data_IF_502347541973
#
_entry.id   IF_502347541973
#
_cell.length_a   1.000
_cell.length_b   1.000
_cell.length_c   1.000
_cell.angle_alpha   90.00
_cell.angle_beta   90.00
_cell.angle_gamma   90.00
#
_symmetry.space_group_name_H-M   'P 1'
#
loop_
_entity.id
_entity.type
_entity.pdbx_description
1 polymer ?
#
# COMPACT_ATOMS: atom_id res chain seq x y z
N UNK A 1 -8.47 10.92 23.57
CA UNK A 1 -8.59 10.33 22.28
C UNK A 1 -9.76 10.22 21.76
N UNK A 2 -10.97 9.69 22.12
CA UNK A 2 -12.00 10.21 21.01
C UNK A 2 -12.25 11.29 20.81
N UNK A 3 -11.53 12.28 21.08
CA UNK A 3 -12.33 14.00 19.77
C UNK A 3 -10.94 13.82 19.10
N UNK A 4 -9.79 13.35 18.91
CA UNK A 4 -8.92 13.28 17.74
C UNK A 4 -9.75 11.95 16.50
N UNK A 5 -10.33 11.34 17.17
CA UNK A 5 -11.02 10.10 16.66
C UNK A 5 -12.15 11.08 15.52
N UNK A 6 -13.10 11.48 16.21
CA UNK A 6 -14.14 12.68 15.56
C UNK A 6 -13.22 13.25 14.85
N UNK A 7 -12.63 14.40 14.80
CA UNK A 7 -11.81 14.62 13.81
C UNK A 7 -11.57 14.36 12.84
N UNK A 8 -10.77 13.16 13.10
CA UNK A 8 -10.31 12.76 12.19
C UNK A 8 -11.18 11.60 10.82
N UNK A 9 -12.50 11.20 11.20
CA UNK A 9 -13.37 10.65 11.10
C UNK A 9 -14.11 11.92 10.47
N UNK A 10 -14.62 12.97 10.77
CA UNK A 10 -14.84 14.11 9.99
C UNK A 10 -14.31 14.73 8.66
N UNK A 11 -13.12 14.78 8.98
CA UNK A 11 -12.49 14.79 7.67
C UNK A 11 -11.95 14.15 6.96
N UNK A 12 -11.95 12.69 7.34
CA UNK A 12 -12.36 11.78 6.43
C UNK A 12 -13.32 12.23 5.82
N UNK A 13 -14.52 12.51 5.80
CA UNK A 13 -15.87 12.16 5.31
C UNK A 13 -15.63 13.65 4.68
N UNK A 14 -15.52 14.33 4.95
CA UNK A 14 -15.52 16.35 4.02
C UNK A 14 -14.51 15.52 3.42
N UNK A 15 -13.27 14.87 3.22
CA UNK A 15 -12.22 14.81 1.72
C UNK A 15 -12.81 13.43 1.43
N UNK A 16 -13.25 12.72 1.64
CA UNK A 16 -14.23 11.69 0.88
C UNK A 16 -14.99 12.49 -0.26
N UNK A 17 -16.01 13.23 0.65
CA UNK A 17 -17.38 14.18 -0.41
C UNK A 17 -16.48 15.07 -1.46
N UNK A 18 -15.61 15.72 -1.05
CA UNK A 18 -14.60 16.86 -2.29
C UNK A 18 -14.16 15.75 -3.40
N UNK A 19 -13.75 14.29 -3.20
CA UNK A 19 -13.16 13.56 -4.07
C UNK A 19 -14.55 13.16 -4.88
N UNK A 20 -15.80 12.61 -4.27
CA UNK A 20 -16.99 12.22 -5.00
C UNK A 20 -17.36 13.36 -5.92
N UNK A 21 -17.67 14.70 -5.50
CA UNK A 21 -17.88 15.90 -6.25
C UNK A 21 -16.56 16.20 -7.63
N UNK A 22 -15.37 15.82 -7.33
CA UNK A 22 -14.27 15.78 -8.28
C UNK A 22 -14.64 14.69 -9.20
N UNK A 23 -14.84 13.54 -8.70
CA UNK A 23 -14.81 12.20 -9.78
C UNK A 23 -16.57 12.42 -10.81
N UNK A 24 -17.05 13.26 -10.14
CA UNK A 24 -18.64 13.44 -11.17
C UNK A 24 -18.14 14.84 -12.27
N UNK A 25 -17.59 16.16 -11.41
CA UNK A 25 -17.36 16.85 -12.08
C UNK A 25 -16.16 17.43 -13.36
N UNK A 26 -14.96 16.34 -12.92
CA UNK A 26 -14.03 16.56 -13.94
C UNK A 26 -14.38 15.05 -15.01
N UNK A 27 -14.48 15.69 -16.68
CA UNK A 27 -14.40 15.10 -17.28
C UNK A 27 -13.37 14.67 -18.34
N UNK A 28 -12.74 13.60 -17.39
CA UNK A 28 -11.36 13.25 -17.83
C UNK A 28 -11.13 11.99 -17.09
N UNK A 29 -9.77 10.93 -17.68
CA UNK A 29 -9.04 9.64 -17.23
C UNK A 29 -8.00 10.18 -16.19
N UNK A 30 -7.86 11.22 -15.71
CA UNK A 30 -7.10 11.55 -14.55
C UNK A 30 -5.51 10.97 -15.24
N UNK A 31 -5.39 10.29 -16.36
CA UNK A 31 -3.84 9.18 -16.81
C UNK A 31 -3.69 8.66 -17.85
N UNK A 32 -2.54 8.46 -18.00
CA UNK A 32 -2.39 7.57 -19.94
C UNK A 32 -3.25 6.22 -20.09
N UNK A 33 -2.98 5.72 -20.82
CA UNK A 33 -3.66 4.47 -21.68
C UNK A 33 -4.22 3.47 -20.50
N UNK A 34 -3.20 3.35 -19.62
CA UNK A 34 -3.21 1.82 -18.25
C UNK A 34 -4.35 2.31 -17.73
N UNK A 35 -4.97 3.53 -17.83
CA UNK A 35 -6.54 4.06 -17.09
C UNK A 35 -7.58 3.87 -17.33
N UNK A 36 -7.39 3.68 -19.05
CA UNK A 36 -8.53 3.30 -20.01
C UNK A 36 -8.53 1.72 -20.02
N UNK A 37 -7.17 1.30 -20.16
CA UNK A 37 -7.78 -0.29 -20.25
C UNK A 37 -7.77 -1.13 -19.25
N UNK A 38 -7.73 -0.55 -18.14
CA UNK A 38 -8.08 -1.26 -16.63
C UNK A 38 -9.45 -1.64 -16.65
N UNK A 39 -9.93 0.39 -17.10
CA UNK A 39 -11.57 0.03 -16.82
C UNK A 39 -12.26 -0.93 -18.33
N UNK A 40 -11.72 -0.63 -18.96
CA UNK A 40 -12.01 -1.71 -20.56
C UNK A 40 -12.09 -3.38 -19.83
N UNK A 41 -10.71 -3.43 -19.04
CA UNK A 41 -11.47 -5.32 -18.70
C UNK A 41 -12.21 -5.01 -17.59
N UNK A 42 -12.68 -4.36 -16.81
CA UNK A 42 -13.49 -4.26 -15.57
C UNK A 42 -14.88 -4.23 -16.29
N UNK A 43 -15.11 -3.38 -17.32
CA UNK A 43 -16.12 -3.40 -18.10
C UNK A 43 -16.66 -4.06 -19.00
N UNK A 44 -16.07 -4.84 -19.41
CA UNK A 44 -16.01 -5.98 -20.38
C UNK A 44 -16.26 -7.41 -19.50
N UNK A 45 -15.78 -7.75 -18.18
CA UNK A 45 -15.44 -8.87 -17.62
C UNK A 45 -16.63 -9.63 -17.35
N UNK A 46 -17.89 -9.30 -17.67
CA UNK A 46 -19.14 -10.06 -17.32
C UNK A 46 -19.44 -10.67 -18.74
N UNK A 47 -19.29 -9.92 -19.91
CA UNK A 47 -19.03 -10.48 -21.65
C UNK A 47 -17.31 -11.18 -21.96
N UNK A 48 -16.28 -11.06 -21.03
CA UNK A 48 -15.37 -11.44 -21.12
C UNK A 48 -14.97 -12.09 -19.60
N UNK A 49 -15.08 -13.20 -19.61
CA UNK A 49 -15.00 -13.58 -18.41
C UNK A 49 -13.34 -13.88 -17.99
N UNK A 50 -12.63 -14.05 -19.09
CA UNK A 50 -11.47 -14.34 -19.18
C UNK A 50 -10.70 -12.79 -18.62
N UNK A 51 -11.23 -11.62 -18.64
CA UNK A 51 -10.94 -10.55 -18.21
C UNK A 51 -10.77 -10.66 -16.80
N UNK A 52 -11.13 -11.65 -16.39
CA UNK A 52 -11.17 -11.74 -14.42
C UNK A 52 -9.97 -12.76 -14.45
N UNK A 53 -9.42 -13.04 -15.31
CA UNK A 53 -7.46 -13.60 -14.81
C UNK A 53 -7.14 -13.55 -15.70
N UNK A 54 -6.84 -12.12 -16.49
CA UNK A 54 -5.85 -11.41 -17.08
C UNK A 54 -4.79 -10.74 -16.15
N UNK A 55 -3.27 -11.06 -15.92
CA UNK A 55 -2.41 -10.22 -15.51
C UNK A 55 -2.22 -9.25 -15.52
N UNK A 56 -2.31 -8.86 -16.88
CA UNK A 56 -2.38 -7.13 -17.04
C UNK A 56 -3.82 -6.04 -16.15
N UNK A 57 -5.02 -7.05 -16.67
CA UNK A 57 -6.23 -6.42 -15.65
C UNK A 57 -6.07 -6.67 -14.19
N UNK A 58 -5.43 -7.66 -14.02
CA UNK A 58 -4.96 -7.59 -12.31
C UNK A 58 -6.48 -8.25 -11.58
N UNK A 59 -6.10 -9.81 -11.73
CA UNK A 59 -7.82 -10.38 -11.83
C UNK A 59 -8.57 -9.45 -10.42
N UNK A 60 -7.88 -9.57 -9.32
CA UNK A 60 -8.85 -9.18 -7.87
C UNK A 60 -9.35 -7.25 -8.22
N UNK A 61 -7.91 -7.05 -8.53
CA UNK A 61 -8.88 -5.40 -8.91
C UNK A 61 -9.84 -6.02 -10.08
N UNK A 62 -10.03 -6.37 -11.23
CA UNK A 62 -10.72 -6.30 -12.00
C UNK A 62 -12.45 -6.63 -11.36
N UNK A 63 -12.27 -7.98 -10.55
CA UNK A 63 -13.59 -8.10 -10.20
C UNK A 63 -14.03 -7.49 -8.88
N UNK A 64 -13.41 -6.57 -8.25
CA UNK A 64 -14.11 -5.61 -7.39
C UNK A 64 -14.37 -4.31 -8.23
N UNK A 65 -13.39 -4.09 -9.19
CA UNK A 65 -14.35 -2.53 -9.88
C UNK A 65 -15.40 -3.13 -10.85
N UNK A 66 -15.06 -4.11 -11.33
CA UNK A 66 -16.18 -4.68 -12.62
C UNK A 66 -17.51 -3.97 -12.15
N UNK A 67 -18.40 -4.26 -10.86
CA UNK A 67 -19.64 -3.90 -10.46
C UNK A 67 -19.78 -2.11 -11.02
N UNK A 68 -18.63 -1.46 -10.78
CA UNK A 68 -18.55 0.48 -10.68
C UNK A 68 -18.66 0.60 -12.20
N UNK A 69 -17.62 -0.31 -12.72
CA UNK A 69 -17.66 -0.18 -14.26
C UNK A 69 -18.72 0.20 -14.94
N UNK A 70 -19.87 -0.61 -14.76
CA UNK A 70 -21.44 -0.44 -15.03
C UNK A 70 -21.71 0.61 -15.43
N UNK A 71 -21.42 1.97 -14.62
CA UNK A 71 -21.72 3.15 -14.27
C UNK A 71 -20.51 3.92 -15.26
N UNK A 72 -19.87 3.65 -16.70
CA UNK A 72 -18.78 3.76 -17.39
C UNK A 72 -17.51 4.70 -16.66
N UNK A 73 -16.76 5.25 -16.87
CA UNK A 73 -15.42 5.78 -16.51
C UNK A 73 -15.45 6.45 -15.40
N UNK A 74 -16.91 6.94 -15.06
CA UNK A 74 -17.14 7.57 -13.21
C UNK A 74 -16.93 7.17 -12.32
N UNK A 75 -18.00 5.95 -12.40
CA UNK A 75 -17.97 4.72 -11.56
C UNK A 75 -16.49 4.28 -11.30
N UNK A 76 -15.41 3.90 -12.12
CA UNK A 76 -13.88 3.72 -11.98
C UNK A 76 -13.46 4.64 -10.90
N UNK A 77 -13.91 6.21 -11.39
CA UNK A 77 -13.41 6.80 -10.10
C UNK A 77 -13.70 6.89 -8.99
N UNK A 78 -15.32 6.80 -8.83
CA UNK A 78 -16.05 6.62 -7.19
C UNK A 78 -15.26 5.67 -6.39
N UNK A 79 -15.29 4.24 -7.48
CA UNK A 79 -14.02 3.01 -6.89
C UNK A 79 -13.19 3.41 -6.33
N UNK A 80 -12.22 4.11 -6.89
CA UNK A 80 -11.17 4.51 -6.50
C UNK A 80 -10.74 5.67 -5.42
N UNK A 81 -11.73 6.52 -5.42
CA UNK A 81 -12.32 7.60 -4.11
C UNK A 81 -12.52 6.01 -2.90
N UNK A 82 -13.68 5.87 -3.05
CA UNK A 82 -14.07 4.83 -2.04
C UNK A 82 -13.02 4.28 -1.20
N UNK A 83 -12.05 3.09 -2.15
CA UNK A 83 -11.10 2.47 -2.04
C UNK A 83 -9.90 2.83 -1.20
N UNK A 84 -9.66 4.51 -1.44
CA UNK A 84 -8.64 5.29 -1.41
C UNK A 84 -9.07 5.89 0.55
N UNK A 85 -10.21 6.15 0.52
CA UNK A 85 -10.69 6.42 1.86
C UNK A 85 -10.86 5.19 2.52
N UNK A 86 -10.99 4.55 2.06
CA UNK A 86 -11.25 2.76 2.86
C UNK A 86 -9.19 2.81 3.28
N UNK A 87 -8.58 3.29 2.66
CA UNK A 87 -7.36 2.49 3.11
C UNK A 87 -6.66 3.65 4.16
N UNK A 88 -7.19 5.05 4.03
CA UNK A 88 -7.13 6.15 4.87
C UNK A 88 -7.41 5.33 6.49
N UNK A 89 -9.09 5.18 6.20
CA UNK A 89 -10.22 4.78 7.28
C UNK A 89 -8.77 3.45 8.04
N UNK A 90 -8.53 2.45 7.24
CA UNK A 90 -7.53 1.43 8.03
C UNK A 90 -6.55 1.91 8.65
N UNK A 91 -5.55 2.90 7.94
CA UNK A 91 -4.36 3.39 8.97
C UNK A 91 -4.73 3.95 9.61
N UNK A 92 -6.16 5.03 10.01
CA UNK A 92 -6.39 5.32 11.19
C UNK A 92 -6.66 4.15 12.35
N UNK A 93 -7.18 2.92 12.32
CA UNK A 93 -7.66 1.94 13.15
C UNK A 93 -5.84 1.48 13.49
N UNK A 94 -5.01 1.79 12.51
CA UNK A 94 -3.23 1.01 13.09
C UNK A 94 -2.71 2.30 13.96
N UNK A 95 -3.47 3.40 13.29
CA UNK A 95 -3.03 4.58 14.74
C UNK A 95 -3.07 4.49 15.97
N UNK A 96 -4.28 4.36 15.83
CA UNK A 96 -6.14 4.32 16.79
C UNK A 96 -5.09 2.90 18.18
N UNK A 97 -4.81 2.02 17.43
CA UNK A 97 -3.99 0.73 18.27
C UNK A 97 -3.03 0.64 18.58
N UNK A 98 -1.91 1.62 18.19
CA UNK A 98 -0.90 2.20 18.57
C UNK A 98 -0.97 3.74 19.72
N UNK A 99 -2.03 4.10 19.77
CA UNK A 99 -2.69 5.22 20.73
C UNK A 99 -1.80 6.36 20.32
N UNK A 100 -1.51 6.58 19.02
CA UNK A 100 -0.25 7.38 18.81
C UNK A 100 -1.74 9.06 18.46
N UNK A 101 -1.12 10.14 19.10
CA UNK A 101 -2.20 10.95 18.97
C UNK A 101 -1.82 11.83 18.05
N UNK A 102 -3.19 12.61 17.72
CA UNK A 102 -3.25 13.74 16.28
C UNK A 102 -3.24 12.78 15.45
N UNK A 103 -4.14 11.66 14.82
CA UNK A 103 -4.55 10.91 13.94
C UNK A 103 -5.15 11.16 12.72
N UNK A 104 -5.57 12.66 12.93
CA UNK A 104 -6.34 13.75 12.19
C UNK A 104 -5.33 14.65 10.92
N UNK A 105 -3.82 14.03 11.59
CA UNK A 105 -2.89 14.36 10.84
C UNK A 105 -2.54 13.65 9.48
N UNK A 106 -3.11 12.29 9.54
CA UNK A 106 -2.59 10.46 8.93
C UNK A 106 -3.79 11.18 7.35
N UNK A 107 -5.09 11.66 7.67
CA UNK A 107 -5.88 12.10 6.51
C UNK A 107 -5.27 13.10 6.01
N UNK A 108 -4.44 14.33 7.11
CA UNK A 108 -3.99 15.11 5.89
C UNK A 108 -2.59 14.59 4.86
N UNK A 109 -2.02 14.11 5.52
CA UNK A 109 -0.61 13.23 4.96
C UNK A 109 -1.42 12.50 3.78
N UNK A 110 -2.28 11.75 3.38
CA UNK A 110 -2.68 11.52 2.32
C UNK A 110 -3.29 12.12 1.35
N UNK A 111 -4.22 12.68 1.83
CA UNK A 111 -4.81 13.68 1.16
C UNK A 111 -4.13 15.22 0.43
N UNK A 112 -2.97 15.65 0.86
CA UNK A 112 -1.96 16.39 0.43
C UNK A 112 -0.84 15.78 -0.12
N UNK A 113 -1.06 14.54 0.17
CA UNK A 113 0.76 14.08 -0.98
C UNK A 113 -0.37 14.31 -2.24
N UNK A 114 0.36 15.08 -3.14
CA UNK A 114 -0.41 15.16 -4.91
C UNK A 114 -0.64 14.15 -5.45
N UNK A 115 0.40 13.30 -5.87
CA UNK A 115 -0.21 11.39 -6.18
C UNK A 115 -1.40 10.98 -5.33
N UNK A 116 -1.30 10.62 -4.76
CA UNK A 116 -2.74 10.11 -3.81
C UNK A 116 -3.63 10.60 -4.04
N UNK A 117 -3.93 12.07 -4.25
CA UNK A 117 -5.11 12.70 -4.59
C UNK A 117 -5.53 12.41 -6.21
N UNK A 118 -4.33 12.89 -6.78
CA UNK A 118 -4.36 13.06 -8.22
C UNK A 118 -5.16 11.38 -8.79
N UNK A 119 -4.02 10.85 -8.45
CA UNK A 119 -4.70 9.01 -8.72
C UNK A 119 -5.85 8.67 -8.66
N UNK A 120 -7.27 8.67 -7.22
CA UNK A 120 -8.24 8.83 -6.89
C UNK A 120 -9.07 8.93 -8.18
N UNK A 121 -8.81 9.86 -9.64
CA UNK A 121 -9.66 9.89 -10.77
C UNK A 121 -8.80 9.32 -11.61
N UNK A 122 -8.15 8.49 -11.72
CA UNK A 122 -7.55 7.23 -12.79
C UNK A 122 -8.75 6.00 -12.24
N UNK A 123 -8.24 5.16 -13.55
CA UNK A 123 -8.81 3.67 -13.32
C UNK A 123 -7.52 2.87 -12.98
N UNK A 124 -6.64 3.07 -12.23
CA UNK A 124 -5.26 2.80 -12.37
C UNK A 124 -5.43 1.62 -10.89
N UNK A 125 -4.75 1.11 -10.60
CA UNK A 125 -4.76 -0.47 -9.21
C UNK A 125 -4.01 -0.32 -8.41
N UNK A 126 -3.22 1.13 -7.99
CA UNK A 126 -2.47 1.69 -6.80
C UNK A 126 -3.53 2.14 -5.64
N UNK A 127 -4.73 2.09 -5.64
CA UNK A 127 -5.69 2.55 -4.37
C UNK A 127 -6.45 1.27 -3.75
N UNK A 128 -6.19 0.48 -4.73
CA UNK A 128 -6.65 -0.97 -4.69
C UNK A 128 -5.68 -1.96 -3.84
N UNK A 129 -4.73 -1.93 -4.57
CA UNK A 129 -3.47 -2.41 -3.79
C UNK A 129 -3.08 -1.70 -2.47
N UNK A 130 -3.29 -1.01 -2.24
CA UNK A 130 -3.12 -0.12 -1.30
C UNK A 130 -4.17 -0.58 0.19
N UNK A 131 -4.98 -0.35 -0.54
CA UNK A 131 -6.45 -0.87 0.74
C UNK A 131 -5.92 -2.43 0.90
N UNK A 132 -5.65 -3.52 -0.15
CA UNK A 132 -5.48 -4.52 0.19
C UNK A 132 -4.66 -5.18 1.01
N UNK A 133 -3.06 -4.78 0.87
CA UNK A 133 -2.15 -4.43 1.99
C UNK A 133 -2.27 -3.01 3.14
N UNK A 134 -3.00 -2.73 3.22
CA UNK A 134 -2.86 -2.12 4.91
C UNK A 134 -4.11 -2.87 5.28
N UNK A 135 -5.18 -3.50 4.86
CA UNK A 135 -6.08 -4.27 5.23
C UNK A 135 -5.70 -5.89 5.95
N UNK A 136 -3.95 -6.45 4.93
CA UNK A 136 -3.44 -7.63 5.34
C UNK A 136 -2.73 -6.68 6.86
N UNK A 137 -2.13 -5.74 6.82
CA UNK A 137 -1.19 -4.54 7.93
C UNK A 137 -2.27 -5.12 8.97
N UNK A 138 -2.87 -4.34 8.87
CA UNK A 138 -4.11 -4.28 9.96
C UNK A 138 -4.96 -5.28 10.80
N UNK A 139 -4.48 -6.34 10.43
CA UNK A 139 -5.10 -7.55 10.60
C UNK A 139 -4.07 -8.20 11.74
N UNK A 140 -2.72 -7.91 11.13
CA UNK A 140 -1.46 -8.44 12.36
C UNK A 140 -1.36 -7.40 12.98
N UNK A 141 -1.66 -6.48 12.77
CA UNK A 141 -2.12 -5.54 14.52
C UNK A 141 -3.04 -5.12 15.43
N UNK A 142 -4.29 -5.98 14.84
CA UNK A 142 -5.30 -6.61 16.14
C UNK A 142 -5.05 -7.88 16.07
N UNK A 143 -3.56 -8.99 15.77
CA UNK A 143 -3.33 -10.15 15.89
C UNK A 143 -4.45 -11.25 15.99
N UNK A 144 -5.09 -10.76 14.58
CA UNK A 144 -5.72 -12.24 13.93
C UNK A 144 -4.60 -12.26 12.23
N UNK A 145 -3.87 -13.00 12.82
CA UNK A 145 -2.59 -13.33 11.77
C UNK A 145 -3.47 -14.39 10.80
N UNK A 146 -4.48 -15.04 11.10
CA UNK A 146 -5.10 -16.00 10.02
C UNK A 146 -5.06 -15.54 8.62
N UNK A 147 -6.22 -14.04 9.21
CA UNK A 147 -6.74 -13.36 7.96
C UNK A 147 -6.36 -12.09 7.51
N UNK A 148 -4.74 -11.74 8.03
CA UNK A 148 -3.73 -11.08 7.84
C UNK A 148 -3.13 -11.74 6.56
N UNK A 149 -2.48 -13.56 7.00
CA UNK A 149 -1.49 -14.33 5.72
C UNK A 149 -2.87 -14.66 4.89
N UNK A 150 -4.08 -14.61 4.87
CA UNK A 150 -5.02 -14.63 3.92
C UNK A 150 -5.16 -13.89 3.06
N UNK A 151 -5.55 -12.30 3.12
CA UNK A 151 -5.09 -11.20 2.98
C UNK A 151 -4.10 -10.83 2.14
N UNK A 152 -2.96 -11.17 2.54
CA UNK A 152 -1.35 -10.80 2.10
C UNK A 152 -1.27 -12.21 1.13
N UNK A 153 -2.44 -13.14 0.99
CA UNK A 153 -1.90 -13.83 -0.23
C UNK A 153 -2.44 -13.69 -1.44
N UNK A 154 -3.76 -12.59 -1.75
CA UNK A 154 -4.49 -12.33 -2.44
C UNK A 154 -3.66 -10.67 -3.33
N UNK A 155 -2.60 -9.99 -2.57
CA UNK A 155 -1.64 -9.28 -3.15
C UNK A 155 -1.35 -9.68 -4.57
N UNK A 156 -0.83 -10.54 -4.82
CA UNK A 156 -0.18 -10.42 -6.34
C UNK A 156 -1.25 -10.54 -7.12
N UNK A 157 -2.31 -10.59 -7.04
CA UNK A 157 -3.86 -10.80 -7.79
C UNK A 157 -4.31 -8.86 -7.83
N UNK A 158 -3.83 -8.52 -6.69
CA UNK A 158 -4.44 -7.29 -6.82
C UNK A 158 -3.01 -6.39 -8.18
N UNK A 159 -1.91 -6.73 -7.35
CA UNK A 159 -0.70 -6.10 -8.57
C UNK A 159 0.29 -7.22 -8.44
N UNK A 160 1.40 -7.60 -9.34
CA UNK A 160 2.83 -8.29 -9.05
C UNK A 160 3.51 -7.99 -8.25
N UNK A 161 3.66 -6.65 -7.76
CA UNK A 161 4.26 -5.99 -6.72
C UNK A 161 4.16 -7.01 -5.27
N UNK A 162 2.73 -7.60 -5.33
CA UNK A 162 2.34 -8.33 -4.07
C UNK A 162 3.27 -9.18 -3.95
N UNK A 163 3.92 -9.99 -4.82
CA UNK A 163 5.26 -10.94 -4.56
C UNK A 163 6.02 -10.40 -3.69
N UNK A 164 6.34 -9.02 -3.91
CA UNK A 164 7.60 -8.46 -3.07
C UNK A 164 6.62 -8.34 -1.16
N UNK A 165 5.53 -8.33 -1.23
CA UNK A 165 5.02 -8.51 0.23
C UNK A 165 4.41 -9.99 0.87
N UNK A 166 4.28 -11.47 -0.36
CA UNK A 166 4.04 -12.52 0.23
C UNK A 166 5.69 -12.73 0.68
N UNK A 167 7.24 -12.26 0.20
CA UNK A 167 8.51 -12.52 0.91
C UNK A 167 8.56 -11.53 2.11
N UNK A 168 7.76 -10.58 2.09
CA UNK A 168 8.15 -10.10 3.61
C UNK A 168 6.77 -10.83 4.32
N UNK A 169 6.11 -11.02 4.12
CA UNK A 169 4.75 -11.54 4.96
C UNK A 169 5.23 -12.73 5.97
N UNK A 170 6.30 -13.61 4.88
CA UNK A 170 6.89 -14.58 5.27
C UNK A 170 7.89 -15.14 6.25
N UNK A 171 8.70 -14.07 5.93
CA UNK A 171 10.02 -13.39 6.56
C UNK A 171 9.28 -12.97 8.19
N UNK A 172 8.11 -11.87 8.01
CA UNK A 172 7.40 -11.38 9.40
C UNK A 172 7.05 -12.92 10.21
N UNK A 173 6.22 -13.56 9.64
CA UNK A 173 5.52 -14.38 10.42
C UNK A 173 6.26 -16.07 11.04
N UNK A 174 7.88 -15.82 10.00
CA UNK A 174 8.59 -16.25 10.56
C UNK A 174 9.92 -16.17 11.68
N UNK A 175 9.63 -15.31 11.41
CA UNK A 175 10.59 -14.41 12.84
C UNK A 175 9.95 -14.27 13.73
N UNK A 176 8.48 -13.65 13.97
CA UNK A 176 7.66 -13.57 14.59
C UNK A 176 7.08 -14.79 15.39
N UNK A 177 7.78 -16.02 14.91
CA UNK A 177 7.58 -17.34 15.78
C UNK A 177 6.00 -17.98 15.58
N UNK A 178 5.17 -16.89 14.77
CA UNK A 178 3.69 -17.11 14.19
C UNK A 178 3.73 -18.04 12.70
N UNK A 179 4.82 -19.41 12.96
CA UNK A 179 5.01 -20.06 11.38
C UNK A 179 3.46 -20.58 10.86
N UNK A 180 3.06 -20.79 12.31
CA UNK A 180 1.46 -21.82 11.48
C UNK A 180 0.56 -21.00 10.62
N UNK A 181 1.02 -19.55 10.72
CA UNK A 181 0.42 -19.22 9.46
C UNK A 181 0.80 -19.04 7.95
N UNK A 182 1.89 -19.54 7.94
CA UNK A 182 2.97 -19.10 6.74
C UNK A 182 2.00 -20.20 5.36
N UNK A 183 1.53 -21.44 5.79
CA UNK A 183 0.73 -21.99 4.72
C UNK A 183 -0.40 -21.04 4.02
N UNK A 184 -1.36 -20.41 4.67
CA UNK A 184 -2.50 -20.14 4.76
C UNK A 184 -1.48 -18.17 3.30
N UNK A 185 -0.16 -18.32 3.48
CA UNK A 185 -0.09 -17.23 2.32
C UNK A 185 -0.06 -17.97 0.96
N UNK A 186 -0.40 -19.22 0.81
CA UNK A 186 -0.66 -20.15 -0.48
C UNK A 186 -2.11 -19.51 -1.08
N UNK A 187 -3.36 -19.42 -0.27
CA UNK A 187 -4.28 -19.16 -0.07
C UNK A 187 -5.32 -18.90 -1.54
N UNK A 188 -4.31 -17.09 -1.87
CA UNK A 188 -5.02 -16.56 -3.13
C UNK A 188 -4.14 -17.58 -4.26
N UNK A 189 -3.51 -17.89 -4.45
CA UNK A 189 -2.63 -18.84 -5.11
C UNK A 189 -3.52 -20.09 -5.50
N UNK A 190 -3.75 -20.90 -4.61
CA UNK A 190 -4.88 -22.25 -4.49
C UNK A 190 -6.23 -21.67 -5.24
N UNK A 191 -6.68 -20.74 -4.78
CA UNK A 191 -8.23 -20.19 -5.43
C UNK A 191 -7.99 -19.77 -6.55
N UNK A 192 -6.78 -18.72 -7.47
CA UNK A 192 -7.05 -18.12 -8.52
C UNK A 192 -5.98 -19.38 -9.30
N UNK A 193 -5.52 -20.68 -9.19
CA UNK A 193 -5.03 -21.23 -9.14
C UNK A 193 -6.18 -22.50 -9.82
N UNK A 194 -6.88 -22.68 -9.11
CA UNK A 194 -8.22 -23.50 -9.13
C UNK A 194 -9.20 -22.74 -10.22
N UNK A 195 -9.36 -21.31 -10.15
CA UNK A 195 -10.64 -20.80 -11.04
C UNK A 195 -9.15 -20.96 -12.57
N UNK A 196 -8.23 -20.31 -12.52
CA UNK A 196 -7.74 -20.39 -13.76
C UNK A 196 -7.58 -21.50 -14.39
N UNK A 197 -7.59 -22.96 -13.91
CA UNK A 197 -7.42 -24.24 -14.50
C UNK A 197 -8.72 -24.49 -14.73
N UNK A 198 -9.47 -24.21 -14.32
CA UNK A 198 -11.40 -25.12 -14.53
C UNK A 198 -11.73 -23.86 -15.56
N UNK A 199 -11.36 -22.08 -15.88
CA UNK A 199 -12.43 -21.31 -16.49
C UNK A 199 -11.30 -20.98 -17.91
N UNK A 200 -10.24 -20.92 -17.98
CA UNK A 200 -9.58 -20.20 -18.95
C UNK A 200 -8.21 -20.77 -19.46
N UNK A 201 -7.41 -20.96 -18.46
CA UNK A 201 -5.74 -20.95 -18.56
C UNK A 201 -5.94 -22.71 -19.00
N UNK A 202 -6.42 -23.46 -18.17
CA UNK A 202 -6.27 -25.02 -18.29
C UNK A 202 -5.05 -25.57 -17.61
N UNK A 203 -4.17 -24.40 -16.87
CA UNK A 203 -3.01 -24.15 -15.91
C UNK A 203 -3.16 -23.91 -14.56
N UNK A 204 -3.17 -24.61 -13.64
CA UNK A 204 -3.19 -24.51 -12.03
C UNK A 204 -2.16 -23.38 -12.21
N UNK A 205 -0.95 -23.25 -12.29
CA UNK A 205 0.48 -22.76 -12.11
C UNK A 205 0.60 -21.37 -13.05
N UNK A 206 -1.13 -21.20 -14.11
CA UNK A 206 -0.86 -20.56 -14.62
C UNK A 206 -0.35 -18.56 -14.40
N UNK A 207 -0.15 -18.52 -13.24
CA UNK A 207 -0.02 -17.49 -12.11
C UNK A 207 1.51 -17.00 -12.45
N UNK A 208 2.23 -18.52 -12.45
CA UNK A 208 3.68 -18.12 -12.38
C UNK A 208 3.83 -18.67 -14.41
N UNK A 209 3.07 -19.38 -15.03
CA UNK A 209 4.08 -19.78 -16.09
C UNK A 209 3.81 -18.80 -17.29
N UNK A 210 2.35 -17.63 -16.68
CA UNK A 210 2.00 -16.64 -17.75
C UNK A 210 2.22 -15.45 -17.20
N UNK A 211 3.38 -15.03 -16.64
CA UNK A 211 3.69 -14.00 -16.10
C UNK A 211 4.38 -12.62 -17.43
N UNK A 212 3.36 -11.87 -18.15
CA UNK A 212 4.28 -10.70 -18.89
C UNK A 212 5.23 -10.35 -18.66
N UNK A 213 5.53 -10.11 -17.41
CA UNK A 213 6.87 -9.37 -17.00
C UNK A 213 7.77 -10.06 -16.51
N UNK A 214 7.95 -11.88 -16.89
CA UNK A 214 9.14 -11.81 -16.41
C UNK A 214 9.81 -12.49 -17.13
N UNK A 215 10.86 -11.28 -17.52
CA UNK A 215 11.92 -10.79 -18.94
C UNK A 215 12.89 -10.56 -17.61
N UNK A 216 14.25 -10.39 -18.02
CA UNK A 216 15.60 -10.42 -17.53
C UNK A 216 15.93 -8.61 -18.24
N UNK A 217 14.81 -8.23 -19.79
CA UNK A 217 15.30 -7.32 -20.32
C UNK A 217 13.96 -6.74 -20.69
N UNK A 218 14.44 -5.62 -20.15
CA UNK A 218 13.07 -4.16 -19.90
C UNK A 218 12.93 -3.70 -21.46
N UNK A 219 11.94 -3.62 -22.04
CA UNK A 219 11.51 -2.71 -23.15
C UNK A 219 11.51 -1.69 -22.89
N UNK A 220 11.59 -0.93 -21.50
CA UNK A 220 11.56 0.07 -21.11
C UNK A 220 12.60 1.02 -20.78
N UNK A 221 13.82 0.46 -21.17
CA UNK A 221 15.32 0.73 -20.22
C UNK A 221 15.26 0.87 -19.03
N UNK A 222 16.41 1.46 -19.00
CA UNK A 222 16.88 1.59 -17.63
C UNK A 222 16.92 2.81 -16.97
N UNK A 223 17.02 3.05 -15.35
CA UNK A 223 17.19 4.59 -14.86
C UNK A 223 18.88 4.54 -13.58
N UNK A 224 18.15 5.77 -13.24
CA UNK A 224 19.36 5.92 -11.68
C UNK A 224 18.95 5.02 -10.45
N UNK A 225 19.63 4.75 -10.18
CA UNK A 225 19.70 4.21 -8.28
C UNK A 225 18.87 5.27 -7.60
N UNK A 226 19.42 6.50 -7.69
CA UNK A 226 18.39 8.21 -7.13
C UNK A 226 17.30 8.29 -7.76
N UNK A 227 16.76 7.62 -8.88
CA UNK A 227 15.39 8.01 -9.59
C UNK A 227 14.11 8.42 -8.44
N UNK A 228 14.14 6.89 -7.42
CA UNK A 228 13.36 6.91 -7.23
C UNK A 228 12.98 7.97 -5.89
N UNK A 229 14.07 8.11 -5.09
CA UNK A 229 14.71 9.78 -4.20
C UNK A 229 13.91 10.90 -5.24
N UNK A 230 14.52 10.87 -6.32
CA UNK A 230 13.95 12.49 -7.04
C UNK A 230 12.59 12.17 -7.66
N UNK A 231 11.69 11.46 -7.24
CA UNK A 231 10.73 11.30 -7.52
C UNK A 231 9.58 11.76 -6.40
N UNK A 232 10.23 11.34 -5.31
CA UNK A 232 9.09 11.48 -4.20
C UNK A 232 8.88 12.16 -3.59
N UNK A 233 9.51 13.57 -3.50
CA UNK A 233 8.69 15.03 -3.63
C UNK A 233 7.68 15.20 -4.18
N UNK A 234 7.23 14.78 -5.74
CA UNK A 234 6.17 14.52 -6.60
C UNK A 234 5.00 14.09 -6.29
N UNK A 235 5.48 12.03 -5.24
CA UNK A 235 4.34 11.43 -4.52
C UNK A 235 3.71 12.29 -3.47
N UNK A 236 4.66 12.60 -2.68
CA UNK A 236 4.20 13.38 -1.51
C UNK A 236 3.96 15.00 -1.00
N UNK A 237 4.96 15.18 -2.12
CA UNK A 237 5.27 16.39 -1.77
C UNK A 237 6.55 17.00 -0.66
N UNK A 238 7.39 17.94 -0.84
CA UNK A 238 8.76 18.28 0.45
C UNK A 238 8.56 18.02 1.46
N UNK A 239 7.25 18.87 2.32
CA UNK A 239 6.93 18.56 3.53
C UNK A 239 6.54 17.04 3.87
N UNK A 240 6.00 16.44 3.54
CA UNK A 240 5.73 15.10 4.04
C UNK A 240 6.76 13.88 3.52
N UNK A 241 7.89 14.07 2.00
CA UNK A 241 8.84 13.49 2.19
C UNK A 241 10.06 13.85 3.18
N UNK A 242 9.99 15.15 3.89
CA UNK A 242 11.44 15.13 4.86
C UNK A 242 11.05 14.15 5.77
N UNK A 243 9.93 14.55 6.47
CA UNK A 243 9.43 14.08 7.19
C UNK A 243 9.21 12.08 7.18
N UNK A 244 9.26 11.65 6.10
CA UNK A 244 9.45 10.51 5.65
C UNK A 244 10.66 9.55 6.12
N UNK A 245 11.62 10.70 5.77
CA UNK A 245 13.16 10.45 5.69
C UNK A 245 13.28 10.48 7.06
N UNK A 246 12.76 11.62 7.76
CA UNK A 246 12.71 11.53 9.15
C UNK A 246 12.32 10.20 9.78
N UNK A 247 10.96 10.07 9.41
CA UNK A 247 10.62 8.94 10.09
C UNK A 247 11.50 7.16 9.95
N UNK A 248 12.19 7.35 9.07
CA UNK A 248 13.36 6.18 8.83
C UNK A 248 14.47 6.01 9.55
N UNK A 249 15.10 7.73 9.51
CA UNK A 249 16.05 7.58 10.43
C UNK A 249 15.92 7.58 11.73
N UNK A 250 14.83 8.13 12.31
CA UNK A 250 14.71 8.09 13.62
C UNK A 250 14.54 6.64 13.64
N UNK A 251 13.53 6.08 13.02
CA UNK A 251 13.54 4.32 13.54
C UNK A 251 15.31 3.64 13.76
N UNK A 252 15.87 3.86 12.50
CA UNK A 252 17.04 3.27 12.14
C UNK A 252 18.20 3.82 13.42
N UNK A 253 18.05 4.74 13.79
CA UNK A 253 18.54 5.54 15.11
C UNK A 253 18.21 4.95 16.46
N UNK A 254 16.92 4.27 16.67
CA UNK A 254 16.51 3.95 17.64
C UNK A 254 16.77 2.61 18.17
N UNK A 255 16.48 1.63 16.48
CA UNK A 255 17.45 0.54 16.54
C UNK A 255 18.73 0.01 16.41
N UNK A 256 19.24 1.02 16.38
CA UNK A 256 20.79 0.84 16.29
C UNK A 256 21.25 1.17 17.88
N UNK A 257 20.89 1.90 18.89
CA UNK A 257 21.04 2.15 19.95
C UNK A 257 20.41 1.46 21.31
N UNK A 258 20.01 0.76 21.22
CA UNK A 258 19.16 0.10 22.18
C UNK A 258 18.90 -1.84 21.93
N UNK A 259 19.88 -2.63 21.47
CA UNK A 259 18.99 -3.69 21.29
C UNK A 259 17.93 -4.42 22.53
N UNK A 260 18.51 -4.14 23.29
CA UNK A 260 18.05 -5.13 24.00
C UNK A 260 16.48 -4.71 24.77
N UNK A 261 15.60 -3.55 24.45
CA UNK A 261 14.44 -3.27 24.88
C UNK A 261 13.31 -3.65 23.61
N UNK A 262 14.00 -4.32 22.47
CA UNK A 262 13.61 -4.09 21.33
C UNK A 262 12.43 -5.00 21.22
N UNK A 263 12.15 -6.24 21.42
CA UNK A 263 10.73 -7.20 21.67
C UNK A 263 10.04 -6.69 22.94
N UNK A 264 10.30 -6.05 23.46
CA UNK A 264 9.12 -6.05 24.59
C UNK A 264 8.45 -4.91 24.24
N UNK A 265 8.20 -4.24 23.56
CA UNK A 265 8.06 -3.00 22.69
C UNK A 265 6.70 -3.81 21.85
N UNK A 266 5.17 -2.53 22.79
CA UNK A 266 3.86 -3.18 22.21
C UNK A 266 4.02 -3.30 20.19
N UNK A 267 3.30 -4.21 19.19
CA UNK A 267 3.42 -4.07 17.94
C UNK A 267 4.98 -4.10 17.56
N UNK A 268 6.01 -4.11 17.96
CA UNK A 268 7.27 -4.15 17.85
C UNK A 268 7.82 -5.02 16.23
N UNK A 269 7.50 -6.06 16.64
CA UNK A 269 7.44 -6.97 15.02
C UNK A 269 6.50 -6.75 13.81
N UNK A 270 5.57 -5.81 13.93
CA UNK A 270 4.45 -5.74 12.72
C UNK A 270 4.94 -4.08 12.56
N UNK A 271 5.63 -3.39 12.88
CA UNK A 271 6.56 -2.00 13.00
C UNK A 271 7.16 -2.24 11.90
N UNK A 272 8.68 -3.18 12.85
CA UNK A 272 9.72 -3.25 11.94
C UNK A 272 9.61 -4.56 10.52
N UNK A 273 8.64 -4.94 10.34
CA UNK A 273 8.63 -5.66 9.26
C UNK A 273 7.68 -5.33 8.19
N UNK A 274 6.19 -5.30 8.68
CA UNK A 274 5.35 -5.09 7.57
C UNK A 274 5.00 -3.48 7.42
N UNK A 275 5.46 -2.86 7.90
CA UNK A 275 5.85 -1.25 7.94
C UNK A 275 7.30 -0.50 7.14
N UNK A 276 7.82 -0.73 8.15
CA UNK A 276 9.25 -0.24 8.13
C UNK A 276 10.02 -1.25 6.38
N UNK A 277 9.87 -2.35 7.15
CA UNK A 277 10.29 -3.31 6.19
C UNK A 277 9.73 -3.73 5.08
N UNK A 278 8.26 -3.23 5.29
CA UNK A 278 7.20 -3.66 4.09
C UNK A 278 7.60 -2.32 2.87
N UNK A 279 7.82 -1.42 3.41
CA UNK A 279 8.40 -0.04 2.54
C UNK A 279 9.59 -0.14 2.25
N UNK A 280 10.76 -0.61 2.71
CA UNK A 280 11.77 -1.00 2.25
C UNK A 280 12.42 -1.83 1.23
N UNK A 281 11.83 -2.82 1.51
CA UNK A 281 11.73 -3.72 0.70
C UNK A 281 10.92 -3.46 -0.60
N UNK A 282 9.52 -2.68 -0.67
CA UNK A 282 8.50 -2.61 -2.15
C UNK A 282 9.80 -1.06 -2.93
N UNK A 283 10.68 -0.33 -1.90
CA UNK A 283 11.14 0.88 -2.14
C UNK A 283 12.32 0.75 -2.72
N UNK A 284 14.09 -0.23 -2.54
CA UNK A 284 14.56 -0.73 -2.88
C UNK A 284 14.43 -2.16 -3.88
N UNK A 285 13.03 -2.71 -4.20
CA UNK A 285 12.96 -3.55 -5.30
C UNK A 285 12.66 -2.84 -6.65
N UNK A 286 11.33 -1.79 -6.58
CA UNK A 286 11.67 -1.08 -7.62
C UNK A 286 12.52 0.26 -8.00
N UNK A 287 13.44 0.48 -7.25
CA UNK A 287 15.01 1.23 -7.49
C UNK A 287 15.52 0.07 -8.02
N UNK A 288 16.20 -1.38 -7.67
CA UNK A 288 16.98 -2.00 -8.37
C UNK A 288 16.04 -2.70 -9.89
N UNK A 289 14.96 -2.87 -9.44
CA UNK A 289 14.20 -3.32 -10.89
C UNK A 289 14.47 -2.04 -12.40
N UNK A 290 14.08 -0.74 -11.88
CA UNK A 290 14.41 0.58 -12.46
C UNK A 290 16.03 0.69 -12.92
N UNK A 291 16.67 0.35 -11.85
CA UNK A 291 18.65 0.34 -12.21
C UNK A 291 18.87 -0.38 -13.09
N UNK A 292 18.46 -1.64 -13.00
CA UNK A 292 18.68 -2.88 -13.61
C UNK A 292 18.19 -3.28 -14.70
N UNK A 293 16.76 -2.60 -15.20
CA UNK A 293 15.89 -2.77 -16.32
C UNK A 293 16.03 -3.86 -16.70
N UNK A 294 15.33 -4.50 -15.11
CA UNK A 294 14.47 -6.09 -15.39
C UNK A 294 12.81 -6.01 -14.99
N UNK A 295 12.57 -6.57 -14.99
CA UNK A 295 10.26 -6.91 -14.89
C UNK A 295 10.04 -5.98 -15.72
N UNK A 296 10.25 -5.71 -16.99
CA UNK A 296 9.28 -4.41 -17.51
C UNK A 296 9.37 -2.81 -16.67
N UNK A 297 9.90 -2.31 -15.13
CA UNK A 297 10.09 -1.65 -14.68
C UNK A 297 10.27 -0.47 -15.75
N UNK A 298 9.07 0.79 -15.52
CA UNK A 298 9.47 2.07 -16.37
C UNK A 298 9.84 2.97 -15.77
N UNK A 299 10.03 2.77 -14.07
CA UNK A 299 10.45 3.98 -13.44
C UNK A 299 9.29 4.77 -12.96
N UNK A 300 8.06 4.49 -12.72
CA UNK A 300 7.06 5.16 -13.00
C UNK A 300 6.67 5.42 -11.40
N UNK A 301 6.50 6.86 -11.14
CA UNK A 301 6.71 7.02 -9.47
C UNK A 301 5.39 6.74 -9.10
N UNK A 302 4.02 6.65 -10.06
CA UNK A 302 3.04 6.16 -9.16
C UNK A 302 2.76 4.94 -8.65
N UNK A 303 4.33 3.98 -8.82
CA UNK A 303 4.00 2.52 -7.82
C UNK A 303 3.73 2.85 -6.83
N UNK A 304 4.87 3.91 -5.96
CA UNK A 304 4.93 4.29 -4.87
C UNK A 304 3.53 4.36 -4.18
N UNK A 305 2.29 4.93 -4.84
CA UNK A 305 1.21 4.81 -4.14
C UNK A 305 0.91 3.64 -2.89
N UNK A 306 0.68 2.44 -4.34
CA UNK A 306 1.16 1.17 -3.37
C UNK A 306 1.12 1.24 -1.98
N UNK A 307 2.17 1.63 -1.83
CA UNK A 307 2.79 1.48 -0.17
C UNK A 307 2.75 2.98 0.83
N UNK A 308 1.52 3.96 -0.17
CA UNK A 308 1.25 5.26 0.59
C UNK A 308 0.96 4.62 1.68
N UNK A 309 -0.11 3.83 2.62
CA UNK A 309 -0.56 3.92 3.80
C UNK A 309 0.92 3.30 4.82
N UNK A 310 1.59 2.31 4.53
CA UNK A 310 2.67 2.39 5.24
C UNK A 310 3.76 3.96 5.34
N UNK A 311 3.85 4.40 3.96
CA UNK A 311 4.47 5.73 4.51
C UNK A 311 3.99 6.33 5.33
N UNK A 312 2.42 6.90 5.24
CA UNK A 312 2.12 7.44 6.26
C UNK A 312 2.06 7.09 7.73
N UNK A 313 2.27 5.75 8.00
CA UNK A 313 2.64 5.27 9.52
C UNK A 313 3.67 6.14 10.12
N UNK A 314 4.76 5.94 8.77
CA UNK A 314 6.18 6.30 9.09
C UNK A 314 6.16 7.63 9.04
N UNK A 315 5.95 8.19 8.47
CA UNK A 315 5.59 9.76 8.85
C UNK A 315 4.99 10.21 10.08
N UNK A 316 3.58 9.43 10.63
CA UNK A 316 3.07 9.44 11.63
C UNK A 316 4.04 9.15 12.82
N UNK A 317 4.83 8.18 12.94
CA UNK A 317 6.24 8.07 13.75
C UNK A 317 6.38 9.11 13.78
N UNK A 318 7.38 9.68 12.91
CA UNK A 318 7.62 11.00 12.68
C UNK A 318 7.75 11.93 13.65
N UNK A 319 6.18 12.30 13.28
CA UNK A 319 6.01 13.38 13.66
C UNK A 319 5.19 13.15 15.17
N UNK A 320 4.92 11.97 15.34
CA UNK A 320 4.34 11.58 17.08
C UNK A 320 6.05 11.64 17.84
N UNK A 321 6.98 11.47 17.21
CA UNK A 321 8.52 11.68 18.00
C UNK A 321 8.66 13.10 18.10
N UNK A 322 8.93 13.87 17.12
CA UNK A 322 8.93 15.38 16.97
C UNK A 322 8.17 16.22 18.09
N UNK A 323 7.05 15.79 18.15
CA UNK A 323 6.09 16.79 18.95
C UNK A 323 6.11 16.26 20.39
N UNK A 324 6.54 15.11 20.37
CA UNK A 324 7.32 15.08 21.94
C UNK A 324 8.59 15.58 22.28
N UNK A 325 9.57 15.45 21.26
CA UNK A 325 11.09 16.34 21.49
C UNK A 325 10.49 17.67 21.97
N UNK A 326 9.68 18.30 21.07
CA UNK A 326 9.43 19.73 21.53
C UNK A 326 8.74 19.92 22.64
N UNK A 327 7.92 19.42 23.36
CA UNK A 327 7.08 19.33 24.66
C UNK A 327 7.94 18.75 26.00
N UNK A 328 9.15 18.41 25.16
CA UNK A 328 10.18 17.77 26.67
C UNK A 328 10.63 19.17 27.05
N UNK A 329 10.36 19.40 28.55
CA UNK A 329 11.26 20.67 28.83
C UNK A 329 12.61 20.03 29.01
N UNK A 330 13.05 19.09 28.96
CA UNK A 330 14.54 18.50 29.57
C UNK A 330 15.43 17.71 28.74
N UNK A 331 16.58 17.92 27.91
CA UNK A 331 17.08 16.32 27.09
C UNK A 331 16.79 15.01 27.56
N UNK A 332 17.19 15.01 28.82
CA UNK A 332 17.34 13.90 29.99
C UNK A 332 15.55 13.02 29.58
N UNK A 333 15.02 13.77 29.29
CA UNK A 333 13.28 12.87 29.16
C UNK A 333 13.27 12.70 27.34
N UNK A 334 14.04 13.29 26.97
CA UNK A 334 14.19 12.97 25.01
C UNK A 334 14.44 11.84 25.16
N UNK A 335 15.14 11.16 25.72
CA UNK A 335 15.93 9.72 25.55
C UNK A 335 14.96 8.49 26.42
N UNK A 336 13.66 9.24 26.94
CA UNK A 336 12.79 8.28 27.45
C UNK A 336 11.98 7.91 27.30
N UNK A 337 11.56 9.38 26.41
CA UNK A 337 10.33 9.45 25.40
C UNK A 337 10.11 8.98 24.17
N UNK A 338 11.28 8.54 24.08
CA UNK A 338 11.56 8.24 22.70
C UNK A 338 11.34 6.79 22.76
N UNK A 339 10.92 5.67 23.79
CA UNK A 339 10.40 4.34 24.36
C UNK A 339 8.74 4.06 24.40
N UNK A 340 8.38 5.25 24.07
CA UNK A 340 6.48 4.69 24.35
C UNK A 340 6.06 5.04 22.85
#
# INVERSE_FOLDING_TARGET
MKNNTFISNILLLIFFFLSLIICISFDGTGGNGDTTMHYLFSRWALKHPENLLDHWGKPLFTLFSMPFSQFGFVGIKIFNALVGALSVFLTLKIVEIQKIRYGWFAVLVFYFAPLWFILQFTGLTEHFFSLVLIYAVYFAFKGRYSLSAIVFSFLPFARSEGLIFLGVAAVYFLISRKRRYLPLLLTGHVIYGIIGYFFVHHDFLWVFNKIPYASLDSVYGSGKWTHYFEQMPFVLGWPLYMLLIAGVLIFLFQWLIKPGIRTDLPFFHEKLWLVYGGFGAFFTAHTLFWTLGIFNSMGLKRVMIDVMPLMVLIIMDAAYFLLKIIKAKKWKTIISVSFI
#
